data_IF_103021814268
#
_entry.id   IF_103021814268
#
_cell.length_a   1.000
_cell.length_b   1.000
_cell.length_c   1.000
_cell.angle_alpha   90.00
_cell.angle_beta   90.00
_cell.angle_gamma   90.00
#
_symmetry.space_group_name_H-M   'P 1'
#
loop_
_entity.id
_entity.type
_entity.pdbx_description
1 polymer ?
#
# COMPACT_ATOMS: atom_id res chain seq x y z
N UNK A 1 -50.89 -25.23 25.59
CA UNK A 1 -49.14 -25.32 26.24
C UNK A 1 -49.02 -26.72 25.78
N UNK A 2 -48.29 -26.45 24.65
CA UNK A 2 -47.14 -27.39 24.34
C UNK A 2 -46.07 -26.74 24.27
N UNK A 3 -45.25 -27.98 24.84
CA UNK A 3 -43.59 -27.67 24.94
C UNK A 3 -43.25 -27.85 23.68
N UNK A 4 -42.06 -26.96 23.07
CA UNK A 4 -41.19 -27.91 22.15
C UNK A 4 -40.02 -26.90 22.41
N UNK A 5 -38.62 -27.51 22.45
CA UNK A 5 -37.55 -27.54 22.86
C UNK A 5 -37.17 -26.84 21.32
N UNK A 6 -35.99 -25.67 21.42
CA UNK A 6 -34.87 -25.85 20.61
C UNK A 6 -33.61 -24.54 21.27
N UNK A 7 -33.32 -25.30 21.74
CA UNK A 7 -31.39 -24.90 21.40
C UNK A 7 -31.11 -23.69 22.26
N UNK A 8 -30.35 -23.72 23.18
CA UNK A 8 -29.24 -22.74 23.23
C UNK A 8 -28.14 -22.93 22.44
N UNK A 9 -28.20 -21.87 21.90
CA UNK A 9 -27.29 -21.10 21.27
C UNK A 9 -26.64 -19.81 21.92
N UNK A 10 -25.59 -19.41 23.24
CA UNK A 10 -24.99 -18.24 23.30
C UNK A 10 -24.05 -17.87 22.17
N UNK A 11 -24.54 -16.94 21.46
CA UNK A 11 -23.52 -15.87 20.33
C UNK A 11 -23.25 -15.12 21.09
N UNK A 12 -21.97 -15.76 21.94
CA UNK A 12 -21.52 -14.59 22.03
C UNK A 12 -20.34 -13.57 20.84
N UNK A 13 -21.21 -12.92 20.44
CA UNK A 13 -20.89 -12.35 19.33
C UNK A 13 -19.34 -11.47 19.53
N UNK A 14 -17.90 -12.15 19.22
CA UNK A 14 -17.21 -11.66 19.79
C UNK A 14 -16.96 -11.46 17.72
N UNK A 15 -17.30 -10.57 17.54
CA UNK A 15 -16.92 -9.68 16.52
C UNK A 15 -15.65 -9.27 16.45
N UNK A 16 -14.65 -10.12 16.38
CA UNK A 16 -13.17 -9.55 15.52
C UNK A 16 -13.46 -9.50 14.36
N UNK A 17 -14.34 -8.35 13.54
CA UNK A 17 -14.14 -8.04 12.50
C UNK A 17 -13.18 -6.84 12.41
N UNK A 18 -12.56 -6.69 13.25
CA UNK A 18 -11.81 -5.05 13.09
C UNK A 18 -10.39 -5.67 13.32
N UNK A 19 -9.60 -6.17 12.03
CA UNK A 19 -8.31 -6.27 11.33
C UNK A 19 -8.26 -6.01 10.05
N UNK A 20 -9.35 -4.90 9.78
CA UNK A 20 -9.08 -4.36 8.25
C UNK A 20 -9.76 -3.19 8.02
N UNK A 21 -9.67 -2.23 9.05
CA UNK A 21 -10.68 -0.80 8.97
C UNK A 21 -8.94 0.14 8.70
N UNK A 22 -7.54 0.07 8.50
CA UNK A 22 -6.71 0.27 7.82
C UNK A 22 -6.58 0.55 6.54
N UNK A 23 -7.55 0.90 6.07
CA UNK A 23 -7.50 1.32 4.82
C UNK A 23 -6.26 2.30 4.14
N UNK A 24 -4.77 2.22 4.15
CA UNK A 24 -4.24 2.68 2.93
C UNK A 24 -4.64 3.44 1.69
N UNK A 25 -5.61 4.68 1.67
CA UNK A 25 -5.54 5.22 0.37
C UNK A 25 -4.97 5.01 0.02
N UNK A 26 -5.49 4.91 -1.54
CA UNK A 26 -5.05 3.94 -3.10
C UNK A 26 -4.53 5.43 -3.25
N UNK A 27 -3.08 5.37 -3.63
CA UNK A 27 -2.22 6.29 -4.39
C UNK A 27 -2.48 6.20 -5.71
N UNK A 28 -3.08 7.04 -6.52
CA UNK A 28 -3.25 7.71 -7.89
C UNK A 28 -2.12 8.26 -8.36
N UNK A 29 -0.92 8.07 -9.27
CA UNK A 29 0.50 8.34 -9.46
C UNK A 29 0.42 9.17 -10.87
N UNK A 30 0.78 10.78 -10.93
CA UNK A 30 0.41 12.07 -11.71
C UNK A 30 1.94 12.24 -12.38
N UNK A 31 2.80 11.74 -11.73
CA UNK A 31 4.03 11.90 -12.36
C UNK A 31 4.97 10.61 -12.09
N UNK A 32 5.61 9.99 -13.81
CA UNK A 32 5.99 8.74 -13.93
C UNK A 32 7.61 8.62 -14.47
N UNK A 33 8.94 8.44 -13.92
CA UNK A 33 10.04 8.46 -14.53
C UNK A 33 10.55 6.90 -14.89
N UNK A 34 10.74 6.71 -15.74
CA UNK A 34 11.50 5.60 -16.11
C UNK A 34 12.93 5.17 -15.86
N UNK A 35 13.62 4.31 -14.98
CA UNK A 35 14.86 4.78 -14.43
C UNK A 35 15.99 4.23 -15.71
N UNK A 36 16.71 5.07 -15.78
CA UNK A 36 17.93 4.45 -16.57
C UNK A 36 19.09 4.03 -16.30
N UNK A 37 20.28 3.91 -16.82
CA UNK A 37 21.45 3.13 -16.35
C UNK A 37 22.12 3.78 -15.29
N UNK A 38 22.57 3.30 -14.58
CA UNK A 38 23.20 3.82 -13.40
C UNK A 38 22.27 4.52 -12.32
N UNK A 39 21.30 4.41 -12.74
CA UNK A 39 20.12 4.92 -11.37
C UNK A 39 20.08 3.85 -10.18
N UNK A 40 19.65 4.40 -9.01
CA UNK A 40 19.47 4.31 -8.01
C UNK A 40 18.26 4.52 -7.16
N UNK A 41 17.10 4.03 -6.66
CA UNK A 41 16.26 4.82 -5.71
C UNK A 41 16.48 6.24 -4.96
N UNK A 42 17.93 6.36 -4.26
CA UNK A 42 18.01 7.09 -3.84
C UNK A 42 18.46 8.28 -4.81
N UNK A 43 19.19 8.32 -5.99
CA UNK A 43 19.32 9.16 -6.74
C UNK A 43 18.44 9.79 -7.83
N UNK A 44 17.52 9.09 -8.02
CA UNK A 44 16.12 9.14 -8.53
C UNK A 44 15.23 9.85 -7.89
N UNK A 45 15.19 9.70 -6.32
CA UNK A 45 14.55 10.54 -5.27
C UNK A 45 15.06 12.04 -5.45
N UNK A 46 16.51 12.05 -5.21
CA UNK A 46 16.80 12.91 -4.95
C UNK A 46 17.02 13.98 -5.85
N UNK A 47 17.05 13.57 -7.09
CA UNK A 47 16.84 14.51 -8.13
C UNK A 47 15.52 14.51 -8.76
N UNK A 48 14.63 14.32 -8.13
CA UNK A 48 13.13 14.73 -8.25
C UNK A 48 12.72 15.40 -7.16
N UNK A 49 13.34 15.92 -5.90
CA UNK A 49 13.91 16.83 -4.87
C UNK A 49 12.57 15.93 -3.78
N UNK A 50 12.53 14.54 -3.74
CA UNK A 50 11.77 14.07 -2.60
C UNK A 50 12.79 13.55 -2.16
N UNK A 51 12.47 13.33 -0.20
CA UNK A 51 12.55 12.49 0.15
C UNK A 51 12.49 11.19 -0.30
N UNK A 52 14.16 9.91 0.54
CA UNK A 52 13.77 8.89 0.11
C UNK A 52 12.53 8.08 0.79
N UNK A 53 12.21 8.53 1.93
CA UNK A 53 10.83 7.98 2.90
C UNK A 53 9.48 8.36 1.51
N UNK A 54 9.29 9.78 0.95
CA UNK A 54 8.04 10.17 0.47
C UNK A 54 8.21 9.07 -1.43
N UNK A 55 9.94 8.82 -1.60
CA UNK A 55 9.39 8.10 -2.89
C UNK A 55 9.27 6.83 -2.64
N UNK A 56 9.53 5.84 -1.25
CA UNK A 56 9.46 4.93 -1.00
C UNK A 56 7.49 4.78 -0.86
N UNK A 57 6.93 5.73 -0.32
CA UNK A 57 5.59 5.30 -0.07
C UNK A 57 4.95 5.30 -1.38
N UNK A 58 5.86 6.34 -2.56
CA UNK A 58 4.71 6.26 -3.31
C UNK A 58 4.91 4.81 -4.29
N UNK A 59 6.38 4.18 -3.99
CA UNK A 59 5.86 3.06 -4.42
C UNK A 59 6.53 1.94 -3.87
N UNK A 60 4.72 1.73 -3.09
CA UNK A 60 5.11 0.95 -1.97
C UNK A 60 5.62 -0.57 -2.21
N UNK A 61 5.35 -0.86 -3.48
CA UNK A 61 6.07 -2.44 -4.00
C UNK A 61 7.47 -2.46 -4.68
N UNK A 62 8.35 -1.05 -4.35
CA UNK A 62 9.58 -1.47 -5.03
C UNK A 62 10.43 -2.26 -4.05
N UNK A 63 11.10 -2.61 -5.17
CA UNK A 63 12.28 -3.36 -4.26
C UNK A 63 13.99 -2.72 -4.72
N UNK A 64 14.27 -1.65 -3.84
CA UNK A 64 15.46 -1.17 -4.63
C UNK A 64 16.86 -1.27 -4.91
N UNK A 65 17.19 -2.56 -4.37
CA UNK A 65 18.16 -3.68 -4.61
C UNK A 65 18.03 -4.51 -6.21
N UNK A 66 16.44 -4.13 -6.62
CA UNK A 66 16.53 -5.09 -7.73
C UNK A 66 15.74 -3.83 -9.05
N UNK A 67 16.62 -3.02 -8.75
CA UNK A 67 16.06 -1.68 -9.61
C UNK A 67 16.75 -2.32 -11.31
N UNK A 68 15.79 -1.89 -11.89
CA UNK A 68 16.42 -2.11 -13.15
C UNK A 68 15.90 -1.20 -14.29
N UNK A 69 16.71 -0.82 -15.44
CA UNK A 69 16.63 -0.26 -16.65
C UNK A 69 15.30 -0.28 -17.23
N UNK A 70 14.53 1.26 -17.58
CA UNK A 70 12.73 0.84 -18.17
C UNK A 70 12.45 0.42 -16.88
N UNK A 71 12.63 0.54 -15.86
CA UNK A 71 11.28 0.37 -14.56
C UNK A 71 10.39 1.76 -14.07
N UNK A 72 8.98 1.02 -14.35
CA UNK A 72 8.82 2.72 -13.97
C UNK A 72 8.57 3.02 -12.86
N UNK A 73 9.14 4.73 -12.17
CA UNK A 73 8.54 4.40 -10.39
C UNK A 73 7.64 5.65 -10.66
N UNK A 74 6.69 6.38 -9.31
CA UNK A 74 6.14 7.20 -9.19
C UNK A 74 7.17 8.49 -9.03
N UNK A 75 6.87 9.59 -9.30
CA UNK A 75 8.01 10.58 -8.24
C UNK A 75 6.44 11.68 -8.03
N UNK A 76 5.72 11.08 -8.16
CA UNK A 76 4.54 12.18 -7.62
C UNK A 76 3.12 11.37 -7.86
N UNK A 77 2.35 11.65 -6.77
CA UNK A 77 1.03 10.84 -6.02
C UNK A 77 0.39 11.73 -5.28
N UNK A 78 -0.95 11.65 -5.00
CA UNK A 78 -2.46 11.88 -4.48
C UNK A 78 -2.63 10.68 -3.70
N UNK A 79 -3.43 10.81 -2.60
CA UNK A 79 -4.76 10.29 -2.96
C UNK A 79 -5.55 10.18 -3.93
N UNK A 80 -6.38 8.67 -4.38
CA UNK A 80 -7.46 8.50 -5.37
C UNK A 80 -8.80 8.64 -4.73
#
# INVERSE_FOLDING_TARGET
MIASLLVAVTLADARVTQFGDFAVPALSCSKVHGVHAGETCFSVSQASGLTQAQFLTFNPNINCLRLFVGQWVCLAASSA
#
